data_IF_797285322913
#
_entry.id   IF_797285322913
#
_cell.length_a   1.000
_cell.length_b   1.000
_cell.length_c   1.000
_cell.angle_alpha   90.00
_cell.angle_beta   90.00
_cell.angle_gamma   90.00
#
_symmetry.space_group_name_H-M   'P 1'
#
loop_
_entity.id
_entity.type
_entity.pdbx_description
1 polymer ?
#
# COMPACT_ATOMS: atom_id res chain seq x y z
N UNK A 1 -6.38 12.42 -6.61
CA UNK A 1 -6.02 11.54 -6.09
C UNK A 1 -7.17 10.60 -5.17
N UNK A 2 -7.48 9.12 -5.29
CA UNK A 2 -8.56 8.85 -5.14
C UNK A 2 -8.33 8.07 -3.43
N UNK A 3 -8.01 8.49 -2.62
CA UNK A 3 -8.00 7.89 -0.89
C UNK A 3 -8.77 6.21 -1.41
N UNK A 4 -10.26 5.95 -2.10
CA UNK A 4 -10.58 4.57 -1.53
C UNK A 4 -9.90 3.83 -2.57
N UNK A 5 -9.39 4.08 -3.91
CA UNK A 5 -8.46 3.42 -4.65
C UNK A 5 -7.77 2.92 -4.13
N UNK A 6 -6.88 3.87 -3.36
CA UNK A 6 -5.25 3.19 -2.61
C UNK A 6 -5.86 2.39 -1.34
N UNK A 7 -7.04 2.62 -0.56
CA UNK A 7 -7.67 1.83 0.46
C UNK A 7 -7.62 0.42 -0.15
N UNK A 8 -8.18 0.65 -1.48
CA UNK A 8 -8.72 -0.99 -1.95
C UNK A 8 -7.33 -1.78 -2.36
N UNK A 9 -6.30 -0.91 -3.01
CA UNK A 9 -5.36 -1.41 -3.18
C UNK A 9 -4.68 -1.77 -2.10
N UNK A 10 -4.58 -1.43 -1.12
CA UNK A 10 -3.92 -2.30 0.21
C UNK A 10 -4.74 -3.32 0.64
N UNK A 11 -5.83 -2.86 0.79
CA UNK A 11 -6.56 -4.35 1.09
C UNK A 11 -6.40 -5.61 0.24
N UNK A 12 -6.14 -5.63 -1.30
CA UNK A 12 -5.66 -6.42 -1.73
C UNK A 12 -4.46 -6.97 -1.79
N UNK A 13 -3.66 -5.95 -1.46
CA UNK A 13 -1.85 -6.52 -0.97
C UNK A 13 -1.74 -7.24 0.38
N UNK A 14 -2.45 -6.61 1.47
CA UNK A 14 -2.97 -7.03 2.57
C UNK A 14 -3.15 -8.64 2.21
N UNK A 15 -3.89 -8.92 1.62
CA UNK A 15 -4.69 -9.95 1.62
C UNK A 15 -3.98 -11.26 0.85
N UNK A 16 -3.07 -10.52 0.03
CA UNK A 16 -2.28 -11.61 -0.60
C UNK A 16 -1.06 -11.99 -0.02
N UNK A 17 -0.73 -10.96 0.83
CA UNK A 17 0.17 -11.31 1.68
C UNK A 17 0.09 -12.24 2.86
N UNK A 18 -1.20 -12.54 3.09
CA UNK A 18 -1.88 -13.21 3.77
C UNK A 18 -1.66 -14.99 3.09
N UNK A 19 -1.88 -14.93 2.05
CA UNK A 19 -1.94 -16.15 1.19
C UNK A 19 -0.97 -16.77 0.99
N UNK A 20 0.72 -15.60 0.66
CA UNK A 20 1.46 -15.97 0.09
C UNK A 20 2.58 -16.92 0.78
N UNK A 21 3.00 -17.59 0.53
CA UNK A 21 4.18 -18.72 1.44
C UNK A 21 5.72 -18.75 1.24
N UNK A 22 5.10 -18.30 0.22
CA UNK A 22 7.29 -17.71 -0.58
C UNK A 22 7.50 -16.46 0.36
N UNK A 23 8.80 -16.76 0.87
CA UNK A 23 9.57 -15.51 1.79
C UNK A 23 10.07 -14.12 0.65
N UNK A 24 10.24 -14.83 -0.77
CA UNK A 24 10.72 -13.92 -1.66
C UNK A 24 9.48 -12.71 -2.10
N UNK A 25 8.60 -13.61 -2.16
CA UNK A 25 7.42 -12.80 -2.59
C UNK A 25 6.63 -12.10 -1.15
N UNK A 26 6.64 -12.86 -0.09
CA UNK A 26 5.91 -11.85 0.84
C UNK A 26 7.31 -10.54 1.24
N UNK A 27 8.16 -10.43 0.87
CA UNK A 27 9.30 -9.14 0.89
C UNK A 27 8.83 -8.76 0.14
N UNK A 28 8.92 -9.07 -1.20
CA UNK A 28 8.31 -7.87 -2.48
C UNK A 28 6.82 -7.29 -1.50
N UNK A 29 6.15 -7.76 -1.30
CA UNK A 29 4.26 -7.26 -0.87
C UNK A 29 4.93 -6.41 0.76
N UNK A 30 5.78 -7.03 1.24
CA UNK A 30 5.91 -6.20 2.37
C UNK A 30 6.44 -4.48 1.63
N UNK A 31 7.61 -4.58 0.82
CA UNK A 31 7.93 -3.27 0.10
C UNK A 31 6.95 -2.61 -0.37
N UNK A 32 6.15 -3.36 -1.28
CA UNK A 32 4.68 -2.52 -1.67
C UNK A 32 3.66 -1.91 -1.33
N UNK A 33 3.47 -2.23 0.37
CA UNK A 33 3.02 -2.19 1.16
C UNK A 33 3.32 -0.75 1.71
N UNK A 34 4.59 -1.05 2.04
CA UNK A 34 5.33 0.21 2.67
C UNK A 34 5.07 1.38 1.91
N UNK A 35 5.35 1.36 0.41
CA UNK A 35 5.33 1.96 -0.62
C UNK A 35 4.27 3.19 -0.26
N UNK A 36 2.95 2.26 -0.49
CA UNK A 36 1.89 2.64 -0.37
C UNK A 36 1.29 3.36 0.87
N UNK A 37 1.91 2.81 1.83
CA UNK A 37 1.54 3.60 2.77
C UNK A 37 2.42 4.93 2.68
N UNK A 38 3.47 4.89 2.44
CA UNK A 38 4.19 6.28 2.15
C UNK A 38 4.04 7.32 1.58
N UNK A 39 3.27 7.00 0.30
CA UNK A 39 2.89 7.42 -0.86
C UNK A 39 1.19 8.51 -0.07
N UNK A 40 0.58 7.76 0.91
CA UNK A 40 -0.76 7.79 1.56
C UNK A 40 -0.38 9.07 2.50
N UNK A 41 0.61 8.88 3.33
CA UNK A 41 0.80 9.65 4.58
C UNK A 41 1.50 10.91 3.55
N UNK A 42 2.46 11.09 2.71
CA UNK A 42 2.65 12.30 1.56
C UNK A 42 1.71 13.08 0.92
N UNK A 43 0.18 12.16 0.70
CA UNK A 43 -0.77 12.63 0.44
C UNK A 43 -1.17 13.65 1.63
N UNK A 44 -1.35 13.48 2.76
CA UNK A 44 -2.29 13.84 3.92
C UNK A 44 -1.12 14.80 4.83
N UNK A 45 -0.27 14.70 4.26
CA UNK A 45 0.81 16.09 5.00
C UNK A 45 0.91 17.36 4.04
N UNK A 46 0.80 17.02 2.99
CA UNK A 46 0.34 18.04 2.36
C UNK A 46 -1.01 19.09 1.91
N UNK A 47 -0.85 19.86 2.41
CA UNK A 47 -2.04 20.41 2.53
C UNK A 47 -2.82 20.64 1.39
N UNK A 48 -2.14 21.40 0.32
CA UNK A 48 -2.84 21.49 -0.81
C UNK A 48 -2.83 21.13 -1.72
N UNK A 49 -3.49 20.09 -1.81
CA UNK A 49 -3.58 19.81 -2.65
C UNK A 49 -3.87 19.80 -3.69
N UNK A 50 -4.02 20.82 -4.25
CA UNK A 50 -4.71 20.53 -5.19
C UNK A 50 -4.26 21.95 -5.53
#
# INVERSE_FOLDING_TARGET
MDKFLHDENLKLLHKRLTETTDEKNRQVLHNLIAEYEAKYREWQLKPNAD
#
